data_IF_052417347057
#
_entry.id   IF_052417347057
#
_cell.length_a   1.000
_cell.length_b   1.000
_cell.length_c   1.000
_cell.angle_alpha   90.00
_cell.angle_beta   90.00
_cell.angle_gamma   90.00
#
_symmetry.space_group_name_H-M   'P 1'
#
loop_
_entity.id
_entity.type
_entity.pdbx_description
1 polymer ?
#
# COMPACT_ATOMS: atom_id res chain seq x y z
N UNK A 1 -17.36 -41.01 -32.72
CA UNK A 1 -16.36 -40.55 -32.41
C UNK A 1 -16.80 -39.61 -31.43
N UNK A 2 -17.52 -39.72 -30.29
CA UNK A 2 -17.83 -38.71 -29.59
C UNK A 2 -16.81 -38.21 -28.36
N UNK A 3 -16.75 -36.72 -28.62
CA UNK A 3 -15.72 -35.69 -27.73
C UNK A 3 -16.45 -35.56 -26.28
N UNK A 4 -15.93 -35.71 -25.24
CA UNK A 4 -16.63 -35.32 -23.90
C UNK A 4 -16.09 -34.34 -23.43
N UNK A 5 -17.21 -33.33 -23.71
CA UNK A 5 -17.50 -32.05 -23.74
C UNK A 5 -17.61 -31.78 -22.22
N UNK A 6 -16.64 -31.84 -21.25
CA UNK A 6 -16.52 -31.77 -19.65
C UNK A 6 -17.78 -30.52 -19.49
N UNK A 7 -18.78 -30.37 -18.62
CA UNK A 7 -19.44 -29.14 -18.77
C UNK A 7 -18.62 -27.92 -17.95
N UNK A 8 -18.57 -26.69 -17.75
CA UNK A 8 -18.17 -25.70 -17.19
C UNK A 8 -18.75 -25.92 -15.45
N UNK A 9 -17.61 -25.73 -14.42
CA UNK A 9 -18.04 -26.56 -12.86
C UNK A 9 -18.97 -25.39 -13.02
N UNK A 10 -19.74 -26.15 -12.02
CA UNK A 10 -21.58 -24.99 -11.45
C UNK A 10 -20.40 -23.76 -10.64
N UNK A 11 -21.42 -22.93 -10.88
CA UNK A 11 -20.97 -21.12 -9.74
C UNK A 11 -20.72 -21.42 -8.34
N UNK A 12 -21.16 -22.48 -7.98
CA UNK A 12 -20.59 -22.86 -6.52
C UNK A 12 -19.73 -23.32 -6.37
N UNK A 13 -18.70 -23.66 -7.52
CA UNK A 13 -17.73 -24.75 -6.95
C UNK A 13 -16.55 -23.51 -7.03
N UNK A 14 -16.42 -22.25 -8.20
CA UNK A 14 -15.80 -21.59 -8.24
C UNK A 14 -16.10 -20.43 -6.86
N UNK A 15 -17.21 -20.15 -6.41
CA UNK A 15 -17.42 -19.75 -5.36
C UNK A 15 -16.73 -20.19 -4.42
N UNK A 16 -17.07 -21.49 -3.89
CA UNK A 16 -16.38 -22.37 -2.45
C UNK A 16 -14.80 -22.19 -2.79
N UNK A 17 -14.44 -22.13 -3.77
CA UNK A 17 -13.16 -22.28 -4.14
C UNK A 17 -12.38 -20.53 -4.26
N UNK A 18 -13.16 -19.67 -4.29
CA UNK A 18 -12.98 -18.57 -4.05
C UNK A 18 -13.04 -18.04 -2.61
N UNK A 19 -13.58 -18.59 -1.88
CA UNK A 19 -14.35 -18.80 -0.44
C UNK A 19 -12.77 -19.37 0.38
N UNK A 20 -12.86 -19.99 0.18
CA UNK A 20 -11.81 -20.58 0.66
C UNK A 20 -10.06 -20.15 -0.07
N UNK A 21 -9.52 -19.68 -0.76
CA UNK A 21 -8.75 -18.76 -1.35
C UNK A 21 -8.78 -17.41 -0.43
N UNK A 22 -9.61 -16.93 -0.33
CA UNK A 22 -9.93 -15.56 0.33
C UNK A 22 -9.75 -15.99 2.00
N UNK A 23 -10.14 -17.17 2.43
CA UNK A 23 -9.67 -17.57 3.82
C UNK A 23 -8.31 -18.22 4.30
N UNK A 24 -7.54 -18.59 3.29
CA UNK A 24 -6.57 -19.34 3.50
C UNK A 24 -5.48 -17.44 2.95
N UNK A 25 -6.14 -16.78 2.20
CA UNK A 25 -5.44 -15.33 2.68
C UNK A 25 -5.36 -14.42 3.80
N UNK A 26 -6.68 -14.46 4.26
CA UNK A 26 -6.92 -14.23 5.45
C UNK A 26 -6.14 -14.58 6.65
N UNK A 27 -6.31 -16.30 6.93
CA UNK A 27 -5.52 -17.01 7.80
C UNK A 27 -3.73 -16.74 7.80
N UNK A 28 -3.52 -16.70 6.42
CA UNK A 28 -2.07 -16.17 5.90
C UNK A 28 -1.51 -14.62 6.78
N UNK A 29 -2.23 -13.86 6.21
CA UNK A 29 -1.79 -12.47 6.87
C UNK A 29 -2.10 -12.04 8.41
N UNK A 30 -3.17 -13.04 8.80
CA UNK A 30 -3.60 -13.27 10.65
C UNK A 30 -2.37 -13.87 10.98
N UNK A 31 -1.61 -14.71 10.41
CA UNK A 31 -0.45 -15.53 11.00
C UNK A 31 1.21 -14.74 11.24
N UNK A 32 1.19 -14.07 10.07
CA UNK A 32 1.87 -13.19 9.33
C UNK A 32 2.26 -12.08 10.33
N UNK A 33 0.68 -11.39 10.76
CA UNK A 33 0.39 -10.10 11.78
C UNK A 33 1.10 -10.89 12.98
N UNK A 34 0.83 -12.21 13.39
CA UNK A 34 1.23 -12.62 14.63
C UNK A 34 2.13 -12.75 15.54
N UNK A 35 3.00 -13.44 13.85
CA UNK A 35 4.45 -13.60 14.39
C UNK A 35 5.12 -12.23 14.12
N UNK A 36 4.64 -11.14 13.41
CA UNK A 36 4.87 -9.87 13.33
C UNK A 36 5.90 -9.30 14.70
N UNK A 37 7.24 -9.03 14.60
CA UNK A 37 8.15 -8.91 15.97
C UNK A 37 7.55 -7.73 16.49
N UNK A 38 7.33 -7.28 17.82
CA UNK A 38 7.25 -5.95 18.01
C UNK A 38 7.97 -4.57 17.45
N UNK A 39 9.40 -4.63 17.06
CA UNK A 39 9.67 -3.66 15.95
C UNK A 39 8.82 -3.52 14.74
N UNK A 40 8.45 -4.65 14.31
CA UNK A 40 7.64 -4.28 13.05
C UNK A 40 6.03 -3.79 13.18
N UNK A 41 5.77 -4.59 14.29
CA UNK A 41 4.18 -3.56 15.00
C UNK A 41 4.38 -1.78 14.96
N UNK A 42 6.03 -1.76 15.58
CA UNK A 42 6.21 -0.09 15.88
C UNK A 42 6.49 0.36 14.93
N UNK A 43 7.15 -0.12 13.70
CA UNK A 43 7.56 0.46 12.53
C UNK A 43 6.11 0.98 11.71
N UNK A 44 5.24 -0.07 11.98
CA UNK A 44 3.68 0.03 10.82
C UNK A 44 2.84 1.08 11.65
N UNK A 45 2.69 1.24 13.07
CA UNK A 45 2.35 1.79 13.96
C UNK A 45 2.97 3.43 13.44
N UNK A 46 3.88 3.82 13.42
CA UNK A 46 4.99 5.35 13.69
C UNK A 46 4.78 5.36 11.71
N UNK A 47 5.11 4.49 10.83
CA UNK A 47 4.96 4.84 9.01
C UNK A 47 3.19 5.36 9.34
N UNK A 48 2.64 4.37 9.79
CA UNK A 48 1.02 4.89 9.56
C UNK A 48 0.44 6.14 10.93
N UNK A 49 1.54 6.73 11.49
CA UNK A 49 0.99 7.78 12.17
C UNK A 49 1.65 9.04 11.66
N UNK A 50 3.09 8.82 11.28
CA UNK A 50 3.93 10.03 10.66
C UNK A 50 2.98 10.71 9.18
N UNK A 51 2.28 9.60 8.28
CA UNK A 51 1.54 10.16 7.10
C UNK A 51 0.21 10.62 7.60
N UNK A 52 -0.24 10.59 8.67
CA UNK A 52 -1.29 11.18 9.28
C UNK A 52 -1.14 12.75 9.50
N UNK A 53 -2.43 13.09 8.98
CA UNK A 53 -2.65 15.12 9.23
C UNK A 53 -2.86 15.07 11.31
N UNK A 54 -3.28 13.85 11.82
CA UNK A 54 -3.33 13.61 12.99
C UNK A 54 -2.30 14.57 13.78
N UNK A 55 -0.64 13.84 13.28
CA UNK A 55 0.18 13.47 13.61
C UNK A 55 0.54 15.51 13.91
N UNK A 56 -0.35 16.42 12.54
CA UNK A 56 0.93 17.79 12.32
C UNK A 56 -0.39 18.43 13.82
N UNK A 57 -2.05 18.48 13.62
CA UNK A 57 -2.46 18.70 15.30
C UNK A 57 -2.05 18.37 16.40
N UNK A 58 -1.61 17.73 16.66
CA UNK A 58 -0.84 16.52 17.99
C UNK A 58 0.12 17.78 18.10
N UNK A 59 1.32 18.20 17.07
CA UNK A 59 2.27 18.44 17.52
C UNK A 59 2.07 20.28 17.22
N UNK A 60 1.20 20.81 16.51
CA UNK A 60 0.48 21.97 16.87
C UNK A 60 0.02 22.37 18.42
N UNK A 61 -0.83 21.41 18.79
CA UNK A 61 -1.59 21.59 20.45
C UNK A 61 0.00 21.69 21.46
N UNK A 62 0.65 20.90 21.33
CA UNK A 62 1.81 20.74 22.24
C UNK A 62 2.59 21.67 21.68
N UNK A 63 3.27 22.38 20.82
CA UNK A 63 4.29 23.15 20.54
C UNK A 63 3.54 24.66 21.21
N UNK A 64 1.83 24.86 20.61
CA UNK A 64 1.50 25.88 21.42
C UNK A 64 1.16 25.69 22.68
N UNK A 65 0.94 25.12 22.93
CA UNK A 65 0.27 24.77 24.19
C UNK A 65 1.38 25.02 25.25
N UNK A 66 2.62 24.54 24.67
CA UNK A 66 3.80 25.25 26.06
C UNK A 66 4.32 26.81 25.31
N UNK A 67 4.17 27.18 23.97
CA UNK A 67 3.79 28.92 24.12
C UNK A 67 3.05 29.48 25.15
N UNK A 68 1.77 29.00 24.75
CA UNK A 68 0.89 29.70 25.60
C UNK A 68 1.08 29.78 26.79
N UNK A 69 1.73 28.35 27.37
CA UNK A 69 1.69 28.40 28.94
C UNK A 69 2.99 29.14 28.66
N UNK A 70 4.05 29.57 28.47
CA UNK A 70 5.17 30.16 28.81
C UNK A 70 5.08 31.83 28.40
N UNK A 71 4.57 32.33 27.80
CA UNK A 71 3.57 33.35 28.32
C UNK A 71 3.16 33.93 28.61
N UNK A 72 3.23 33.31 30.17
CA UNK A 72 2.75 33.91 31.33
C UNK A 72 1.31 33.88 31.55
N UNK A 73 0.02 33.54 30.29
CA UNK A 73 -1.42 33.38 30.24
C UNK A 73 -1.61 32.69 31.93
N UNK A 74 -0.84 31.36 32.02
CA UNK A 74 -0.99 30.87 33.67
C UNK A 74 -0.46 31.61 34.90
N UNK A 75 -1.06 32.03 35.50
CA UNK A 75 -0.65 33.26 36.87
C UNK A 75 0.21 32.16 38.02
N UNK A 76 0.69 30.43 38.07
CA UNK A 76 0.84 29.98 39.07
C UNK A 76 2.44 29.44 38.80
N UNK A 77 2.96 29.47 37.47
CA UNK A 77 4.74 29.60 37.71
C UNK A 77 5.71 30.38 36.82
N UNK A 78 6.13 30.37 37.42
CA UNK A 78 7.76 31.61 36.74
C UNK A 78 7.93 30.70 35.42
N UNK A 79 8.17 31.49 34.24
CA UNK A 79 8.09 30.86 32.79
C UNK A 79 9.28 30.07 32.87
N UNK A 80 9.48 28.66 32.51
CA UNK A 80 10.11 27.57 32.98
C UNK A 80 11.11 27.69 31.66
N UNK A 81 10.27 27.91 30.26
CA UNK A 81 11.52 28.55 29.20
C UNK A 81 11.56 29.65 28.37
N UNK A 82 11.70 30.51 29.22
CA UNK A 82 11.98 32.13 28.86
C UNK A 82 12.19 32.60 27.19
N UNK A 83 13.29 31.96 26.68
CA UNK A 83 14.11 32.10 26.01
C UNK A 83 14.17 30.71 24.77
N UNK A 84 13.01 30.06 24.90
CA UNK A 84 12.40 28.89 23.90
C UNK A 84 13.41 27.74 23.49
N UNK A 85 14.50 27.61 24.59
CA UNK A 85 15.58 26.97 23.91
C UNK A 85 15.68 25.51 24.18
N UNK A 86 14.96 24.66 25.41
CA UNK A 86 14.69 23.77 25.61
C UNK A 86 13.79 22.89 24.22
N UNK A 87 12.59 23.83 24.20
CA UNK A 87 11.53 23.55 23.02
C UNK A 87 12.82 23.43 21.82
N UNK A 88 13.29 24.54 20.83
CA UNK A 88 13.81 24.11 20.23
C UNK A 88 15.12 22.90 19.95
N UNK A 89 15.38 22.58 21.30
CA UNK A 89 16.33 21.94 21.33
C UNK A 89 15.68 20.28 21.04
N UNK A 90 14.41 19.99 21.58
CA UNK A 90 14.17 19.02 21.65
C UNK A 90 13.43 18.84 20.17
N UNK A 91 12.61 19.52 19.71
CA UNK A 91 11.88 19.80 18.01
C UNK A 91 13.27 19.28 17.34
N UNK A 92 13.99 19.88 17.43
CA UNK A 92 15.54 19.61 16.81
C UNK A 92 16.04 18.00 16.40
N UNK A 93 16.10 17.46 18.07
CA UNK A 93 15.87 16.24 17.88
C UNK A 93 15.01 15.10 17.37
N UNK A 94 13.72 15.65 17.90
CA UNK A 94 12.20 14.80 17.05
C UNK A 94 11.84 15.14 15.71
N UNK A 95 12.54 16.37 15.12
CA UNK A 95 12.22 16.61 13.60
C UNK A 95 13.79 15.36 12.99
N UNK A 96 14.66 15.27 13.29
CA UNK A 96 15.71 13.91 13.10
C UNK A 96 14.81 12.92 12.69
N UNK A 97 14.24 12.41 14.04
CA UNK A 97 13.87 11.40 14.03
C UNK A 97 12.47 11.12 13.35
N UNK A 98 11.67 12.24 12.87
CA UNK A 98 10.69 12.16 12.30
C UNK A 98 11.12 12.33 10.72
N UNK A 99 12.57 12.49 10.52
CA UNK A 99 12.59 12.25 9.25
C UNK A 99 13.29 11.58 8.62
N UNK A 100 13.89 10.42 9.82
CA UNK A 100 14.36 8.97 9.80
C UNK A 100 12.95 8.06 9.47
N UNK A 101 12.15 8.59 10.18
CA UNK A 101 10.65 8.03 9.90
C UNK A 101 10.07 8.33 8.61
N UNK A 102 9.92 9.03 8.25
CA UNK A 102 9.44 9.66 7.02
C UNK A 102 10.34 9.10 5.59
N UNK A 103 11.55 8.73 5.67
CA UNK A 103 12.57 8.39 5.09
C UNK A 103 11.98 6.97 4.72
N UNK A 104 12.02 6.07 5.68
CA UNK A 104 11.88 5.00 6.15
C UNK A 104 10.63 4.27 5.21
N UNK A 105 9.36 5.16 5.94
CA UNK A 105 8.08 4.81 5.62
C UNK A 105 8.03 4.79 3.84
N UNK A 106 9.05 5.74 3.38
CA UNK A 106 8.99 6.48 1.70
C UNK A 106 9.54 5.27 1.00
N UNK A 107 10.67 4.56 1.43
CA UNK A 107 11.76 3.46 1.36
C UNK A 107 11.05 2.40 0.64
N UNK A 108 9.74 1.96 1.87
CA UNK A 108 9.12 0.56 2.35
C UNK A 108 8.00 0.78 1.16
N UNK A 109 6.82 2.47 1.13
CA UNK A 109 6.43 2.50 -0.73
C UNK A 109 6.88 2.54 -1.62
N UNK A 110 7.68 2.79 -1.62
CA UNK A 110 8.51 2.83 -2.77
C UNK A 110 8.81 1.70 -3.59
N UNK A 111 9.45 0.50 -2.40
CA UNK A 111 9.77 -0.84 -2.62
C UNK A 111 8.16 -1.76 -3.26
N UNK A 112 7.29 -1.00 -2.64
CA UNK A 112 6.00 -1.97 -2.82
C UNK A 112 5.34 -1.46 -4.15
N UNK A 113 5.51 -0.15 -4.08
CA UNK A 113 5.72 0.55 -5.41
C UNK A 113 5.79 -0.19 -6.90
N UNK A 114 7.33 -0.26 -6.15
CA UNK A 114 8.07 -0.89 -7.92
C UNK A 114 7.83 -2.85 -8.57
N UNK A 115 7.62 -3.03 -6.86
CA UNK A 115 6.90 -4.64 -7.39
C UNK A 115 5.58 -4.79 -7.84
N UNK A 116 4.94 -3.38 -7.90
CA UNK A 116 3.56 -3.49 -8.26
C UNK A 116 3.52 -3.10 -9.57
N UNK A 117 4.21 -2.33 -10.50
CA UNK A 117 5.15 -2.00 -11.54
C UNK A 117 5.60 -3.02 -11.95
N UNK A 118 6.35 -3.62 -11.67
CA UNK A 118 7.06 -5.36 -12.27
C UNK A 118 5.73 -6.24 -13.03
N UNK A 119 4.71 -6.30 -12.01
CA UNK A 119 3.81 -7.33 -11.85
C UNK A 119 2.56 -6.65 -13.19
N UNK A 120 2.67 -5.73 -13.06
CA UNK A 120 1.63 -4.67 -14.24
C UNK A 120 2.26 -4.53 -15.27
N UNK A 121 3.79 -4.62 -15.36
CA UNK A 121 4.46 -4.74 -16.87
C UNK A 121 4.70 -6.33 -17.61
N UNK A 122 4.45 -7.19 -16.30
CA UNK A 122 4.49 -8.87 -16.42
C UNK A 122 3.05 -8.78 -16.91
N UNK A 123 2.06 -8.71 -16.65
CA UNK A 123 0.83 -8.86 -17.08
C UNK A 123 -0.09 -8.12 -18.18
N UNK A 124 0.72 -6.86 -18.81
CA UNK A 124 0.19 -6.24 -19.75
C UNK A 124 1.33 -7.20 -21.34
N UNK A 125 2.87 -7.45 -20.72
CA UNK A 125 3.44 -8.21 -22.11
C UNK A 125 2.79 -9.67 -22.26
N UNK A 126 1.86 -10.15 -20.93
CA UNK A 126 1.24 -11.67 -21.51
C UNK A 126 0.01 -11.32 -22.01
N UNK A 127 -0.12 -10.42 -21.69
CA UNK A 127 -1.61 -10.05 -22.46
C UNK A 127 -1.31 -9.30 -23.88
N UNK A 128 -0.35 -8.77 -24.19
CA UNK A 128 0.00 -8.49 -25.32
C UNK A 128 0.10 -10.04 -26.58
N UNK A 129 0.68 -11.02 -25.79
CA UNK A 129 1.25 -12.13 -26.18
C UNK A 129 -0.19 -12.64 -26.90
N UNK A 130 -1.26 -12.65 -25.68
CA UNK A 130 -2.67 -13.62 -25.81
C UNK A 130 -3.10 -12.79 -27.09
N UNK A 131 -2.90 -11.87 -26.87
CA UNK A 131 -3.60 -10.90 -28.10
C UNK A 131 -3.44 -11.19 -29.28
N UNK A 132 -1.93 -11.46 -29.71
CA UNK A 132 -1.09 -11.91 -30.86
C UNK A 132 -1.47 -12.91 -31.22
N UNK A 133 -1.63 -14.08 -30.32
CA UNK A 133 -2.18 -15.27 -30.79
C UNK A 133 -3.58 -15.54 -30.99
N UNK A 134 -4.40 -14.36 -30.36
CA UNK A 134 -5.48 -14.62 -30.59
C UNK A 134 -6.11 -13.90 -32.10
N UNK A 135 -5.11 -13.23 -32.53
CA UNK A 135 -4.65 -12.21 -34.06
C UNK A 135 -5.00 -13.68 -35.21
N UNK A 136 -3.87 -14.19 -34.74
CA UNK A 136 -3.00 -15.28 -35.75
C UNK A 136 -4.01 -16.49 -35.96
N UNK A 137 -4.80 -16.75 -34.83
CA UNK A 137 -5.89 -17.44 -34.80
C UNK A 137 -6.91 -17.27 -35.74
N UNK A 138 -7.46 -16.28 -35.42
CA UNK A 138 -9.00 -15.16 -35.90
C UNK A 138 -8.30 -15.56 -37.33
N UNK A 139 -7.00 -15.02 -38.09
CA UNK A 139 -6.39 -14.72 -39.66
C UNK A 139 -6.40 -16.10 -39.55
N UNK A 140 -6.23 -17.53 -39.53
CA UNK A 140 -5.97 -18.23 -40.07
C UNK A 140 -7.70 -19.35 -39.90
N UNK A 141 -8.16 -18.89 -38.99
CA UNK A 141 -9.54 -19.29 -39.75
C UNK A 141 -10.70 -18.59 -40.64
N UNK A 142 -10.21 -16.62 -41.15
CA UNK A 142 -10.51 -15.89 -42.00
C UNK A 142 -9.81 -17.07 -43.13
N UNK A 143 -8.88 -17.36 -42.98
CA UNK A 143 -8.33 -17.73 -44.49
C UNK A 143 -8.77 -18.82 -44.76
N UNK A 144 -9.39 -20.07 -43.66
CA UNK A 144 -9.90 -21.52 -44.37
C UNK A 144 -11.28 -21.22 -44.16
N UNK A 145 -11.79 -20.14 -44.15
CA UNK A 145 -13.61 -19.60 -44.31
C UNK A 145 -13.53 -18.66 -46.25
N UNK A 146 -12.24 -18.52 -46.20
CA UNK A 146 -12.34 -17.71 -48.00
C UNK A 146 -13.10 -16.30 -47.34
N UNK A 147 -13.14 -16.11 -46.27
CA UNK A 147 -13.44 -14.51 -46.03
C UNK A 147 -12.56 -13.31 -46.00
N UNK A 148 -12.43 -12.70 -47.00
CA UNK A 148 -11.11 -11.41 -47.22
C UNK A 148 -11.60 -10.82 -46.13
N UNK A 149 -10.55 -10.30 -45.65
CA UNK A 149 -10.42 -9.21 -44.26
C UNK A 149 -11.25 -8.07 -44.85
N UNK A 150 -11.82 -7.30 -44.52
CA UNK A 150 -12.36 -5.78 -45.30
C UNK A 150 -11.62 -4.28 -45.19
N UNK A 151 -10.20 -4.57 -44.49
CA UNK A 151 -9.36 -3.54 -44.64
C UNK A 151 -8.56 -3.44 -45.41
N UNK A 152 -8.76 -3.21 -46.49
CA UNK A 152 -7.71 -2.98 -47.69
C UNK A 152 -7.50 -1.63 -47.87
#
# INVERSE_FOLDING_TARGET
MDSPTLPPPPPTELSQALKRNIQAIEERRAKEASEATLEEKIAEAITSFTGSMRFVYLHLAVYGGWIVSNLGWIPITPPFDPTFVILAMVASVEAIFLSTFVLISQNRMSAAADKRADLDLQVSLLTEHELTKLTELVDSMADRLNVKPALS
#
